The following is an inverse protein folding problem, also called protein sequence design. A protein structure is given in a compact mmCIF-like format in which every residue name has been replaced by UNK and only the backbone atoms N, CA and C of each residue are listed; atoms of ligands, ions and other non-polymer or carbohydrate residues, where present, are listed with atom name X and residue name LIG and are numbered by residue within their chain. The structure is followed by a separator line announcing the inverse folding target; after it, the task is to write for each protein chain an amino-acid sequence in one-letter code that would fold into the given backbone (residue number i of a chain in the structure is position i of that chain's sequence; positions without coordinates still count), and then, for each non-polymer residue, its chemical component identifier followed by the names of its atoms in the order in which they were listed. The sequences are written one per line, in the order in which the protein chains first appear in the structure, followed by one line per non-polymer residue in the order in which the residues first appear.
data_IF_059463051258
#
_entry.id   IF_059463051258
#
_cell.length_a   1.000
_cell.length_b   1.000
_cell.length_c   1.000
_cell.angle_alpha   90.00
_cell.angle_beta   90.00
_cell.angle_gamma   90.00
#
_symmetry.space_group_name_H-M   'P 1'
#
loop_
_entity.id
_entity.type
_entity.pdbx_description
1 polymer ?
#
# COMPACT_ATOMS: atom_id res chain seq x y z
N UNK A 1 -27.71 -19.92 17.59
CA UNK A 1 -25.65 -20.09 17.36
C UNK A 1 -25.81 -18.78 16.48
N UNK A 2 -25.13 -17.97 16.54
CA UNK A 2 -24.97 -16.37 15.78
C UNK A 2 -24.04 -16.74 14.64
N UNK A 3 -24.60 -16.92 12.93
CA UNK A 3 -23.05 -16.87 12.05
C UNK A 3 -21.71 -16.35 12.17
N UNK A 4 -21.19 -16.63 12.18
CA UNK A 4 -19.58 -15.83 12.76
C UNK A 4 -19.11 -16.12 10.88
N UNK A 5 -19.26 -14.23 10.97
CA UNK A 5 -18.61 -14.01 9.17
C UNK A 5 -17.13 -14.87 9.44
N UNK A 6 -17.23 -15.22 7.41
CA UNK A 6 -15.91 -15.53 7.11
C UNK A 6 -15.29 -15.12 7.68
N UNK A 7 -13.76 -15.63 8.15
CA UNK A 7 -12.58 -15.10 8.32
C UNK A 7 -11.89 -14.80 7.29
N UNK A 8 -11.85 -13.44 7.26
CA UNK A 8 -10.87 -12.89 5.10
C UNK A 8 -9.70 -13.91 5.11
N UNK A 9 -9.15 -14.66 4.56
CA UNK A 9 -8.27 -14.98 4.66
C UNK A 9 -7.05 -14.33 4.77
N UNK A 10 -6.33 -14.77 5.71
CA UNK A 10 -5.50 -13.78 6.66
C UNK A 10 -4.17 -13.05 5.81
N UNK A 11 -4.83 -11.85 5.46
CA UNK A 11 -3.96 -11.28 4.59
C UNK A 11 -2.37 -10.75 4.89
N UNK A 12 -1.54 -11.44 5.55
CA UNK A 12 -0.21 -11.08 6.20
C UNK A 12 0.01 -10.05 6.64
N UNK A 13 0.86 -9.56 7.50
CA UNK A 13 1.00 -8.24 8.16
C UNK A 13 0.69 -6.78 7.03
N UNK A 14 0.02 -6.17 7.66
CA UNK A 14 -0.10 -5.13 6.49
C UNK A 14 0.86 -4.34 7.04
N UNK A 15 1.33 -3.28 6.05
CA UNK A 15 2.10 -1.92 5.55
C UNK A 15 1.28 -0.66 5.71
N UNK A 16 1.05 0.49 6.04
CA UNK A 16 0.69 0.93 6.20
C UNK A 16 1.40 2.46 4.87
N UNK A 17 0.97 2.51 4.12
CA UNK A 17 2.14 3.69 2.81
C UNK A 17 1.26 4.89 2.65
N UNK A 18 2.14 5.64 1.96
CA UNK A 18 1.46 6.88 1.28
C UNK A 18 1.56 7.04 -0.13
N UNK A 19 1.17 7.25 -0.86
CA UNK A 19 1.23 6.90 -2.58
C UNK A 19 1.35 8.61 -2.88
N UNK A 20 2.48 9.01 -3.54
CA UNK A 20 2.60 10.54 -4.03
C UNK A 20 2.30 10.85 -5.18
N UNK A 21 1.71 11.83 -5.45
CA UNK A 21 1.05 12.49 -6.80
C UNK A 21 1.52 13.68 -6.90
N UNK A 22 1.72 14.37 -8.20
CA UNK A 22 1.82 15.77 -8.28
C UNK A 22 0.65 16.44 -7.71
N UNK A 23 1.02 17.18 -6.72
CA UNK A 23 -0.35 18.04 -6.07
C UNK A 23 -0.67 17.59 -4.62
N UNK A 24 -0.79 16.33 -4.87
CA UNK A 24 -1.54 15.77 -3.51
C UNK A 24 -0.73 13.84 -3.15
N UNK A 25 -1.41 13.59 -1.83
CA UNK A 25 -1.19 12.39 -1.89
C UNK A 25 -2.13 11.51 -0.75
N UNK A 26 -2.13 10.27 -0.95
CA UNK A 26 -3.01 9.26 -0.49
C UNK A 26 -2.11 8.29 0.22
N UNK A 27 -2.88 7.92 1.79
CA UNK A 27 -2.65 6.61 2.19
C UNK A 27 -3.36 5.48 1.75
N UNK A 28 -2.13 4.10 1.43
CA UNK A 28 -3.56 3.12 1.41
C UNK A 28 -2.56 1.66 2.38
N UNK A 29 -3.50 0.73 2.97
CA UNK A 29 -2.28 -0.31 3.54
C UNK A 29 -2.77 -1.75 2.80
N UNK A 30 -1.11 -1.78 2.42
CA UNK A 30 -1.03 -3.01 1.85
C UNK A 30 -0.44 -4.21 2.49
N UNK A 31 -0.75 -5.45 1.99
CA UNK A 31 0.21 -6.35 2.81
C UNK A 31 2.11 -6.23 2.27
N UNK A 32 2.80 -6.67 4.04
CA UNK A 32 4.08 -5.99 3.81
C UNK A 32 5.19 -6.64 2.67
N UNK A 33 4.55 -8.05 1.87
CA UNK A 33 6.01 -8.38 0.82
C UNK A 33 4.75 -8.06 -0.56
N UNK A 34 3.63 -7.16 -0.87
CA UNK A 34 3.37 -6.89 -1.63
C UNK A 34 4.05 -6.34 -2.74
N UNK A 35 4.17 -6.38 -4.40
CA UNK A 35 4.52 -5.98 -5.21
C UNK A 35 4.35 -4.31 -5.35
N UNK A 36 5.08 -3.09 -4.94
CA UNK A 36 4.69 -1.80 -4.81
C UNK A 36 4.94 -0.93 -6.51
N UNK A 37 6.02 -2.17 -6.98
CA UNK A 37 5.56 -1.88 -8.71
C UNK A 37 4.91 -1.96 -9.37
N UNK A 38 4.09 -3.38 -9.26
CA UNK A 38 2.68 -3.65 -9.74
C UNK A 38 1.69 -2.65 -9.26
N UNK A 39 1.74 -2.23 -8.26
CA UNK A 39 0.83 -0.93 -7.75
C UNK A 39 0.86 0.23 -8.18
N UNK A 40 2.06 0.54 -8.24
CA UNK A 40 2.49 1.99 -9.24
C UNK A 40 2.11 1.77 -10.75
N UNK A 41 1.93 0.88 -11.12
CA UNK A 41 1.69 0.55 -12.57
C UNK A 41 0.43 0.83 -12.70
N UNK A 42 -0.11 -0.12 -11.91
CA UNK A 42 -1.98 0.12 -11.49
C UNK A 42 -1.99 1.68 -11.42
N UNK A 43 -1.34 2.71 -10.64
CA UNK A 43 -1.61 3.73 -10.28
C UNK A 43 -1.14 4.88 -11.31
N UNK A 44 -1.23 5.23 -12.43
CA UNK A 44 0.12 6.10 -13.05
C UNK A 44 -0.13 7.53 -12.74
N UNK A 45 0.92 8.16 -12.61
CA UNK A 45 1.22 9.42 -12.31
C UNK A 45 2.04 9.18 -10.25
N UNK A 46 1.96 8.15 -10.07
CA UNK A 46 2.79 7.64 -8.51
C UNK A 46 4.03 8.36 -8.92
N UNK A 47 4.75 9.28 -7.81
CA UNK A 47 5.80 9.82 -7.50
C UNK A 47 6.72 8.83 -7.10
N UNK A 48 6.15 8.92 -5.66
CA UNK A 48 6.84 7.63 -5.11
C UNK A 48 5.80 7.35 -4.15
N UNK A 49 6.14 5.81 -3.30
CA UNK A 49 5.70 5.34 -2.11
C UNK A 49 6.46 4.86 -1.17
N UNK A 50 5.84 5.78 0.04
CA UNK A 50 6.60 5.93 1.35
C UNK A 50 6.22 5.37 2.31
N UNK A 51 6.76 4.37 3.55
CA UNK A 51 5.74 3.64 4.32
C UNK A 51 5.69 5.34 5.11
N UNK A 52 4.32 4.95 6.02
CA UNK A 52 3.54 6.00 6.58
C UNK A 52 3.96 5.85 8.00
N UNK A 53 4.84 5.36 8.33
CA UNK A 53 5.39 5.41 10.13
C UNK A 53 6.53 5.72 9.76
N UNK A 54 7.47 5.52 8.96
CA UNK A 54 9.01 5.85 8.92
C UNK A 54 9.18 6.91 7.69
N UNK A 55 8.63 6.82 6.96
CA UNK A 55 8.45 8.31 6.01
C UNK A 55 10.03 7.61 5.03
N UNK A 56 10.44 6.27 4.91
CA UNK A 56 11.28 5.41 4.22
C UNK A 56 10.53 5.83 2.61
N UNK A 57 11.14 6.01 1.63
CA UNK A 57 10.70 5.89 0.06
C UNK A 57 10.98 4.37 -0.14
N UNK A 58 10.13 3.43 -0.07
CA UNK A 58 10.20 2.19 -0.73
C UNK A 58 10.04 1.50 -1.83
N UNK A 59 9.33 2.55 -2.79
CA UNK A 59 9.51 2.85 -4.22
C UNK A 59 9.91 3.94 -5.48
N UNK A 60 10.21 4.35 -5.97
CA UNK A 60 9.92 5.32 -7.02
C UNK A 60 10.40 4.52 -8.04
N UNK A 61 9.86 5.52 -9.55
CA UNK A 61 10.48 4.93 -10.74
C UNK A 61 11.84 4.38 -11.28
N UNK A 62 12.12 4.46 -12.04
CA UNK A 62 13.81 3.87 -12.01
C UNK A 62 14.10 5.62 -13.07
#
# INVERSE_FOLDING_TARGET
MTPQAPATPDRGPMRPLIFHREGFYYPLDLPLYDDLSAHAECNPGTLKITCALTGEILWRPQ
#
